data_IF_975544196238
#
_entry.id   IF_975544196238
#
_cell.length_a   1.000
_cell.length_b   1.000
_cell.length_c   1.000
_cell.angle_alpha   90.00
_cell.angle_beta   90.00
_cell.angle_gamma   90.00
#
_symmetry.space_group_name_H-M   'P 1'
#
loop_
_entity.id
_entity.type
_entity.pdbx_description
1 polymer ?
#
# COMPACT_ATOMS: atom_id res chain seq x y z
N UNK A 1 18.87 -8.37 0.30
CA UNK A 1 18.02 -7.46 1.35
C UNK A 1 16.98 -6.88 0.15
N UNK A 2 16.58 -6.65 -0.47
CA UNK A 2 15.33 -6.49 -0.95
C UNK A 2 14.58 -7.85 -1.00
N UNK A 3 15.38 -9.08 -1.13
CA UNK A 3 14.14 -9.72 -0.72
C UNK A 3 13.82 -10.12 0.79
N UNK A 4 14.60 -9.55 1.41
CA UNK A 4 13.64 -9.79 2.97
C UNK A 4 12.88 -8.47 3.43
N UNK A 5 12.68 -7.18 2.87
CA UNK A 5 12.28 -6.35 2.56
C UNK A 5 10.89 -6.16 2.16
N UNK A 6 11.04 -6.29 0.66
CA UNK A 6 9.62 -6.15 -0.24
C UNK A 6 8.76 -7.72 0.01
N UNK A 7 8.28 -8.26 0.76
CA UNK A 7 7.94 -9.32 1.36
C UNK A 7 6.18 -9.41 1.13
N UNK A 8 5.57 -9.79 0.75
CA UNK A 8 4.54 -9.72 0.62
C UNK A 8 3.70 -9.51 2.01
N UNK A 9 2.48 -8.92 2.32
CA UNK A 9 2.10 -8.29 3.09
C UNK A 9 3.01 -6.90 4.07
N UNK A 10 4.58 -6.66 3.26
CA UNK A 10 5.27 -5.90 4.02
C UNK A 10 4.91 -4.40 3.72
N UNK A 11 4.51 -3.78 5.17
CA UNK A 11 4.54 -2.39 4.95
C UNK A 11 6.34 -1.74 5.14
N UNK A 12 6.27 -0.68 3.91
CA UNK A 12 7.71 -0.25 3.68
C UNK A 12 7.42 1.11 3.45
N UNK A 13 8.36 1.99 4.50
CA UNK A 13 8.68 3.39 3.98
C UNK A 13 10.26 3.37 2.85
N UNK A 14 10.05 4.61 1.83
CA UNK A 14 10.99 4.70 1.36
C UNK A 14 10.94 6.16 1.73
N UNK A 15 12.24 6.34 2.02
CA UNK A 15 12.79 7.97 2.59
C UNK A 15 13.62 8.43 0.88
N UNK A 16 12.78 9.60 0.84
CA UNK A 16 13.46 10.75 -0.17
C UNK A 16 12.32 9.66 -1.59
N UNK A 17 11.73 8.84 -1.71
CA UNK A 17 11.06 8.50 -2.22
C UNK A 17 11.13 9.48 -3.94
N UNK A 18 11.59 9.02 -5.10
CA UNK A 18 11.54 9.45 -6.15
C UNK A 18 10.33 9.60 -6.89
N UNK A 19 8.85 10.41 -6.77
CA UNK A 19 7.88 10.14 -8.12
C UNK A 19 8.60 10.44 -9.48
N UNK A 20 7.79 9.59 -10.44
CA UNK A 20 8.18 9.34 -11.61
C UNK A 20 7.92 10.78 -12.47
N UNK A 21 7.23 11.19 -12.20
CA UNK A 21 7.08 12.84 -13.08
C UNK A 21 8.05 13.75 -12.66
N UNK A 22 8.89 13.65 -12.10
CA UNK A 22 10.39 14.16 -11.19
C UNK A 22 9.81 15.44 -10.41
N UNK A 23 8.47 15.50 -9.89
CA UNK A 23 7.71 16.47 -8.83
C UNK A 23 8.83 16.26 -7.15
N UNK A 24 9.98 15.95 -7.61
CA UNK A 24 10.79 15.95 -6.24
C UNK A 24 10.89 14.56 -5.28
N UNK A 25 11.43 14.59 -4.40
CA UNK A 25 11.44 13.64 -3.30
C UNK A 25 10.55 14.06 -2.11
N UNK A 26 10.15 12.67 -1.90
CA UNK A 26 9.05 12.47 -0.51
C UNK A 26 9.47 11.43 0.23
N UNK A 27 9.34 11.28 1.24
CA UNK A 27 9.15 9.76 2.17
C UNK A 27 7.20 9.44 1.40
N UNK A 28 7.88 7.88 1.17
CA UNK A 28 6.46 7.07 0.75
C UNK A 28 6.52 5.67 1.51
N UNK A 29 5.10 5.47 1.95
CA UNK A 29 4.99 4.24 2.30
C UNK A 29 4.16 3.76 1.21
N UNK A 30 4.46 2.24 1.15
CA UNK A 30 3.74 1.17 0.24
C UNK A 30 4.01 -0.12 1.01
N UNK A 31 2.90 -0.60 0.34
CA UNK A 31 2.27 -2.30 0.92
C UNK A 31 2.57 -3.30 -0.26
N UNK A 32 3.43 -3.86 -0.23
CA UNK A 32 3.70 -5.44 -1.25
C UNK A 32 2.77 -6.40 -1.14
N UNK A 33 2.01 -5.92 -2.33
CA UNK A 33 0.67 -6.98 -2.37
C UNK A 33 1.28 -8.58 -2.74
N UNK A 34 1.94 -8.50 -3.42
CA UNK A 34 2.73 -9.64 -3.88
C UNK A 34 4.21 -9.56 -4.40
N UNK A 35 5.15 -10.58 -4.66
CA UNK A 35 6.30 -10.37 -5.91
C UNK A 35 6.56 -11.70 -6.38
N UNK A 36 8.04 -11.33 -6.77
CA UNK A 36 8.64 -12.60 -7.63
C UNK A 36 10.40 -12.26 -7.63
N UNK A 37 10.91 -13.05 -8.49
CA UNK A 37 12.25 -12.65 -8.47
C UNK A 37 12.95 -11.16 -9.30
N UNK A 38 11.66 -10.86 -10.50
CA UNK A 38 11.81 -10.10 -11.28
C UNK A 38 10.83 -8.17 -10.80
N UNK A 39 9.14 -8.78 -10.71
CA UNK A 39 8.99 -7.49 -9.78
C UNK A 39 8.32 -7.60 -8.71
N UNK A 40 7.54 -6.23 -8.00
CA UNK A 40 6.63 -6.30 -7.04
C UNK A 40 5.26 -5.87 -7.37
N UNK A 41 4.05 -6.29 -6.70
CA UNK A 41 3.14 -5.58 -6.92
C UNK A 41 2.74 -4.78 -5.62
N UNK A 42 3.07 -3.61 -5.70
CA UNK A 42 2.81 -2.63 -4.81
C UNK A 42 1.51 -2.15 -4.61
N UNK A 43 1.08 -1.24 -3.12
CA UNK A 43 0.34 0.41 -3.55
C UNK A 43 0.64 1.25 -2.50
N UNK A 44 0.63 2.04 -3.12
CA UNK A 44 1.57 3.11 -2.43
C UNK A 44 0.44 3.98 -1.20
N UNK A 45 0.46 4.23 -0.19
CA UNK A 45 -0.91 5.15 1.01
C UNK A 45 -0.30 6.55 1.16
N UNK A 46 -1.64 7.09 0.80
CA UNK A 46 -1.13 8.51 1.31
C UNK A 46 -2.06 8.93 2.52
N UNK A 47 -0.35 9.10 3.41
CA UNK A 47 -0.85 10.09 5.00
C UNK A 47 -1.41 11.62 4.91
N UNK A 48 -2.25 11.96 5.09
CA UNK A 48 -2.82 13.77 5.27
C UNK A 48 -3.23 13.44 6.48
N UNK A 49 -2.58 14.93 6.73
CA UNK A 49 -3.35 16.01 7.50
C UNK A 49 -4.44 16.74 7.60
N UNK A 50 -4.82 16.82 5.97
CA UNK A 50 -6.26 17.32 5.88
C UNK A 50 -7.04 15.98 5.86
N UNK A 51 -8.51 15.89 6.45
CA UNK A 51 -9.24 15.20 6.15
C UNK A 51 -10.16 15.88 5.88
N UNK A 52 -10.74 16.16 4.01
CA UNK A 52 -12.19 17.19 3.99
C UNK A 52 -13.04 16.50 3.84
N UNK A 53 -12.93 14.74 4.13
CA UNK A 53 -13.83 13.71 3.99
C UNK A 53 -14.53 13.93 5.27
N UNK A 54 -15.87 13.87 5.81
CA UNK A 54 -16.72 13.23 6.78
C UNK A 54 -16.13 11.84 7.02
N UNK A 55 -15.64 11.44 7.54
CA UNK A 55 -15.79 9.84 7.76
C UNK A 55 -16.61 10.07 9.24
N UNK A 56 -17.17 8.64 9.29
CA UNK A 56 -17.56 8.24 10.61
C UNK A 56 -16.50 8.21 11.63
N UNK A 57 -16.72 8.15 13.21
CA UNK A 57 -15.74 7.95 13.98
C UNK A 57 -15.71 6.47 13.81
N UNK A 58 -14.17 6.10 14.50
CA UNK A 58 -13.99 4.60 14.34
C UNK A 58 -13.62 3.74 12.68
N UNK A 59 -13.75 4.46 11.72
CA UNK A 59 -13.67 3.68 10.40
C UNK A 59 -12.02 3.03 10.38
N UNK A 60 -12.01 2.06 10.22
CA UNK A 60 -11.03 1.27 9.54
C UNK A 60 -11.86 0.35 8.82
N UNK A 61 -10.80 0.16 7.45
CA UNK A 61 -11.01 -0.55 5.91
C UNK A 61 -11.61 0.10 4.80
N UNK A 62 -12.27 -0.74 4.29
CA UNK A 62 -13.09 -0.42 3.01
C UNK A 62 -14.32 0.39 2.80
N UNK A 63 -14.43 1.43 2.12
CA UNK A 63 -15.12 2.42 2.47
C UNK A 63 -15.17 2.73 0.81
N UNK A 64 -16.53 3.38 0.58
CA UNK A 64 -16.76 4.03 -0.86
C UNK A 64 -17.65 4.87 -0.37
N UNK A 65 -16.98 6.00 -1.39
CA UNK A 65 -17.32 7.64 -1.74
C UNK A 65 -17.88 7.61 -3.15
N UNK A 66 -18.60 8.25 -3.58
CA UNK A 66 -19.16 8.50 -5.01
C UNK A 66 -19.19 7.49 -5.79
N UNK A 67 -18.74 6.22 -5.67
CA UNK A 67 -18.22 4.85 -6.18
C UNK A 67 -17.21 4.70 -6.47
N UNK A 68 -16.41 5.22 -5.52
CA UNK A 68 -14.84 5.21 -6.13
C UNK A 68 -14.00 4.66 -4.37
N UNK A 69 -14.32 3.16 -4.50
CA UNK A 69 -13.59 2.19 -3.11
C UNK A 69 -12.71 2.56 -3.22
N UNK A 70 -12.13 3.16 -1.29
CA UNK A 70 -10.59 3.10 -0.79
C UNK A 70 -10.47 2.11 0.33
N UNK A 71 -9.23 2.11 0.47
CA UNK A 71 -9.24 1.63 1.93
C UNK A 71 -8.64 2.33 3.02
N UNK A 72 -9.00 2.94 4.11
CA UNK A 72 -8.95 3.93 5.15
C UNK A 72 -8.66 3.19 6.60
N UNK A 73 -7.26 3.75 6.96
CA UNK A 73 -6.79 3.57 8.08
C UNK A 73 -6.53 4.44 9.14
N UNK A 74 -7.32 4.84 9.83
CA UNK A 74 -7.75 5.89 11.19
C UNK A 74 -5.61 5.78 11.68
N UNK A 75 -5.59 7.03 12.29
CA UNK A 75 -4.68 7.17 12.75
C UNK A 75 -3.99 6.99 14.09
N UNK A 76 -3.04 6.27 14.62
CA UNK A 76 -2.84 6.04 16.04
C UNK A 76 -3.45 4.53 15.92
N UNK A 77 -3.71 3.81 14.71
CA UNK A 77 -4.67 2.20 15.14
C UNK A 77 -3.25 1.43 14.49
N UNK A 78 -3.20 0.13 15.56
CA UNK A 78 -1.86 0.00 15.20
C UNK A 78 -1.97 -1.47 14.31
N UNK A 79 -1.16 -1.43 13.77
CA UNK A 79 -0.78 -2.90 13.11
C UNK A 79 0.43 -4.04 12.95
N UNK A 80 -0.70 -5.11 12.47
CA UNK A 80 0.57 -6.22 12.65
C UNK A 80 0.85 -6.26 14.13
N UNK A 81 2.33 -7.18 14.55
CA UNK A 81 2.50 -7.41 15.57
C UNK A 81 3.69 -6.47 16.22
N UNK A 82 4.30 -5.61 15.63
CA UNK A 82 5.01 -4.78 15.64
C UNK A 82 4.07 -3.58 16.33
N UNK A 83 3.50 -3.62 16.26
CA UNK A 83 2.19 -2.35 16.36
C UNK A 83 2.01 -1.15 16.18
N UNK A 84 2.78 -1.27 14.97
CA UNK A 84 3.36 0.06 13.86
C UNK A 84 1.86 0.64 13.88
N UNK A 85 1.31 2.22 13.67
CA UNK A 85 0.48 3.20 13.63
C UNK A 85 0.88 4.45 12.89
N UNK A 86 0.05 4.58 11.66
CA UNK A 86 0.68 5.53 10.51
C UNK A 86 0.11 7.00 12.51
N UNK A 87 1.01 8.35 12.28
CA UNK A 87 0.65 9.32 12.92
C UNK A 87 -0.46 10.23 12.41
N UNK A 88 -1.05 9.81 11.32
CA UNK A 88 -1.82 10.43 10.57
C UNK A 88 -2.49 9.54 9.69
N UNK A 89 -4.32 10.03 9.88
CA UNK A 89 -5.34 9.35 9.05
C UNK A 89 -4.10 9.19 6.94
N UNK A 90 -4.77 8.21 7.34
CA UNK A 90 -4.09 7.07 5.75
C UNK A 90 -5.53 6.35 4.96
N UNK A 91 -4.86 7.01 3.92
CA UNK A 91 -6.10 6.37 2.73
C UNK A 91 -5.04 6.18 1.95
N UNK A 92 -5.93 4.63 1.35
CA UNK A 92 -5.28 3.76 0.44
C UNK A 92 -6.06 3.80 -1.22
N UNK A 93 -5.97 4.81 -2.15
CA UNK A 93 -6.94 5.29 -3.26
C UNK A 93 -6.39 3.92 -4.38
N UNK A 94 -7.04 3.13 -5.09
CA UNK A 94 -6.59 2.17 -6.01
C UNK A 94 -6.39 2.82 -6.99
N UNK A 95 -7.17 3.72 -7.38
CA UNK A 95 -6.86 4.58 -9.21
C UNK A 95 -5.50 4.85 -8.63
N UNK A 96 -4.88 4.27 -9.98
CA UNK A 96 -3.37 4.69 -9.77
C UNK A 96 -2.23 4.75 -9.19
N UNK A 97 -2.55 4.11 -7.88
CA UNK A 97 -1.39 3.73 -7.03
C UNK A 97 -1.24 2.41 -7.02
N UNK A 98 -1.93 1.22 -7.59
CA UNK A 98 -1.49 0.05 -7.90
C UNK A 98 -0.78 -0.10 -8.78
N UNK A 99 0.35 -0.71 -8.68
CA UNK A 99 1.72 -0.61 -9.85
C UNK A 99 2.36 -2.25 -9.60
N UNK A 100 2.41 -2.74 -10.90
CA UNK A 100 3.44 -3.47 -10.96
C UNK A 100 4.95 -2.87 -11.45
N UNK A 101 5.80 -3.09 -10.27
CA UNK A 101 7.27 -2.31 -10.35
C UNK A 101 8.59 -3.42 -10.68
N UNK A 102 9.40 -3.06 -11.64
CA UNK A 102 10.46 -3.93 -11.39
C UNK A 102 11.21 -3.85 -10.25
N UNK A 103 12.15 -4.80 -9.63
CA UNK A 103 12.56 -4.81 -8.44
C UNK A 103 13.75 -3.91 -8.49
N UNK A 104 14.79 -3.98 -9.83
CA UNK A 104 15.70 -3.23 -9.75
C UNK A 104 15.52 -1.69 -10.12
N UNK A 105 13.86 -1.25 -9.69
CA UNK A 105 13.91 0.25 -9.86
C UNK A 105 13.95 0.83 -8.38
N UNK A 106 13.82 -0.06 -7.55
CA UNK A 106 14.25 0.28 -6.07
C UNK A 106 16.33 0.13 -5.94
N UNK A 107 16.77 0.03 -6.60
CA UNK A 107 18.49 -0.43 -6.41
C UNK A 107 18.91 1.57 -6.66
N UNK A 108 18.19 2.24 -7.02
CA UNK A 108 18.38 3.52 -7.49
C UNK A 108 18.31 3.85 -5.98
N UNK A 109 18.04 3.23 -5.09
CA UNK A 109 17.54 4.21 -3.55
C UNK A 109 18.70 3.21 -2.46
N UNK A 110 19.62 4.10 -1.56
CA UNK A 110 20.44 3.44 -1.19
C UNK A 110 19.38 2.41 0.33
N UNK A 111 20.41 1.49 0.57
CA UNK A 111 19.51 0.30 1.02
C UNK A 111 19.32 1.06 2.46
N UNK A 112 19.80 1.77 3.19
CA UNK A 112 19.20 3.01 4.50
C UNK A 112 18.34 3.30 4.26
N UNK A 113 17.88 3.77 3.16
CA UNK A 113 16.34 4.45 2.59
C UNK A 113 15.33 3.27 2.73
N UNK A 114 15.14 1.94 2.65
CA UNK A 114 14.49 1.14 2.13
C UNK A 114 13.95 0.71 3.78
N UNK A 115 12.94 1.52 4.46
CA UNK A 115 12.76 0.84 5.81
C UNK A 115 11.43 -0.31 5.69
N UNK A 116 11.74 -1.66 6.23
CA UNK A 116 10.27 -2.20 7.13
C UNK A 116 9.89 -1.53 7.81
N UNK A 117 8.47 -1.18 8.00
CA UNK A 117 8.20 -0.69 9.11
C UNK A 117 7.21 -1.91 10.20
N UNK A 118 6.21 -2.71 9.17
CA UNK A 118 5.32 -3.46 9.55
C UNK A 118 5.31 -5.00 8.64
N UNK A 119 5.04 -6.22 9.28
CA UNK A 119 4.43 -7.17 8.60
C UNK A 119 3.16 -7.01 8.51
N UNK A 120 2.13 -6.72 7.81
CA UNK A 120 0.88 -6.87 7.88
C UNK A 120 0.32 -8.43 8.01
N UNK A 121 -0.99 -8.21 9.10
CA UNK A 121 -1.31 -9.59 8.89
C UNK A 121 -2.01 -10.34 7.93
N UNK A 122 -2.19 -12.14 7.24
CA UNK A 122 -3.14 -12.02 6.34
C UNK A 122 -4.70 -11.30 6.37
N UNK A 123 -5.22 -11.48 7.31
CA UNK A 123 -6.59 -10.95 7.19
C UNK A 123 -6.57 -9.73 6.64
N UNK A 124 -5.67 -8.40 7.41
CA UNK A 124 -5.34 -6.94 6.78
C UNK A 124 -5.26 -6.98 5.35
N UNK A 125 -4.60 -8.16 4.70
CA UNK A 125 -4.09 -7.97 3.41
C UNK A 125 -4.83 -8.26 2.56
N UNK A 126 -6.05 -9.66 2.98
CA UNK A 126 -7.27 -10.20 2.35
C UNK A 126 -8.20 -9.30 2.22
N UNK A 127 -8.60 -8.63 4.10
CA UNK A 127 -9.45 -7.35 3.97
C UNK A 127 -9.20 -5.84 2.28
N UNK A 128 -7.87 -5.48 2.18
CA UNK A 128 -7.69 -5.00 1.50
C UNK A 128 -7.62 -5.21 0.43
N UNK A 129 -7.34 -6.34 -0.51
CA UNK A 129 -7.00 -6.94 -1.80
C UNK A 129 -8.95 -6.99 -2.02
N UNK A 130 -10.03 -7.59 -1.45
CA UNK A 130 -11.33 -7.27 -1.17
C UNK A 130 -11.71 -6.27 -1.63
N UNK A 131 -10.84 -5.34 -1.21
CA UNK A 131 -11.90 -3.82 -1.06
C UNK A 131 -11.14 -2.93 -2.69
N UNK A 132 -9.72 -3.55 -3.13
CA UNK A 132 -9.31 -3.54 -4.17
C UNK A 132 -9.78 -4.01 -5.05
N UNK A 133 -10.30 -4.76 -5.44
CA UNK A 133 -11.35 -5.51 -6.33
C UNK A 133 -13.19 -5.17 -6.02
N UNK A 134 -13.32 -4.09 -5.51
CA UNK A 134 -14.41 -3.82 -5.94
C UNK A 134 -14.04 -2.73 -6.88
N UNK A 135 -12.95 -1.76 -7.39
CA UNK A 135 -12.63 -0.74 -8.22
C UNK A 135 -12.30 -1.44 -9.50
N UNK A 136 -13.43 -0.14 -10.46
CA UNK A 136 -13.20 -0.41 -11.73
C UNK A 136 -12.20 0.09 -11.97
N UNK A 137 -11.18 0.87 -11.56
CA UNK A 137 -10.29 1.78 -11.95
C UNK A 137 -8.94 1.22 -11.76
N UNK A 138 -8.66 -0.54 -11.75
CA UNK A 138 -7.30 -1.51 -11.68
C UNK A 138 -7.28 -1.77 -13.10
N UNK A 139 -6.49 -1.87 -13.95
CA UNK A 139 -5.93 -2.62 -15.35
C UNK A 139 -6.20 -4.10 -14.72
N UNK A 140 -6.81 -4.33 -15.91
CA UNK A 140 -7.53 -5.96 -15.76
C UNK A 140 -5.92 -6.96 -15.51
N UNK A 141 -4.94 -6.74 -16.36
CA UNK A 141 -3.93 -7.73 -16.09
C UNK A 141 -3.56 -7.56 -14.13
N UNK A 142 -3.44 -6.44 -13.80
CA UNK A 142 -3.12 -6.23 -12.08
C UNK A 142 -4.35 -6.85 -11.33
N UNK A 143 -5.51 -6.91 -11.91
CA UNK A 143 -6.67 -7.44 -11.28
C UNK A 143 -6.80 -8.83 -11.50
N UNK A 144 -6.22 -9.61 -12.48
CA UNK A 144 -6.45 -11.04 -12.49
C UNK A 144 -5.13 -11.46 -11.26
N UNK A 145 -4.39 -10.58 -11.21
CA UNK A 145 -3.27 -11.21 -10.45
C UNK A 145 -3.43 -10.95 -9.01
N UNK A 146 -3.98 -9.79 -8.62
CA UNK A 146 -5.33 -9.44 -6.90
C UNK A 146 -5.47 -10.45 -7.08
N UNK A 147 -6.15 -10.96 -7.62
CA UNK A 147 -7.45 -12.51 -7.91
C UNK A 147 -6.87 -13.28 -6.98
N UNK A 148 -5.71 -13.83 -7.86
CA UNK A 148 -4.61 -15.02 -7.52
C UNK A 148 -4.17 -14.84 -6.06
N UNK A 149 -3.27 -13.69 -5.93
CA UNK A 149 -2.94 -13.36 -4.35
C UNK A 149 -3.58 -13.36 -3.55
N UNK A 150 -4.81 -13.35 -3.90
CA UNK A 150 -6.34 -13.42 -2.54
C UNK A 150 -6.78 -14.61 -1.90
N UNK A 151 -6.90 -15.01 -3.46
CA UNK A 151 -6.89 -16.96 -3.15
C UNK A 151 -6.11 -17.43 -2.59
N UNK A 152 -5.07 -17.27 -2.87
CA UNK A 152 -3.56 -17.82 -1.56
C UNK A 152 -3.38 -17.25 -0.15
N UNK A 153 -3.71 -16.20 0.20
CA UNK A 153 -3.76 -15.63 1.32
C UNK A 153 -4.98 -16.18 2.63
#
# INVERSE_FOLDING_TARGET
MLDEILQQGHLVLIEDYQFQDGNGSKDKFLIVLNRNDEFAYIIHTLTTSQNKLSLPSDNFGCLVTENIPYFFIQKNTALGENQFSFDKDTFIFFRNNVRKENLASFLKYDESNIVLKEKLPKQFLKRLLKCMLKSNFIDLNIEKELIKIKDQL
#
